data_IF_683534508094
#
_entry.id   IF_683534508094
#
_cell.length_a   1.000
_cell.length_b   1.000
_cell.length_c   1.000
_cell.angle_alpha   90.00
_cell.angle_beta   90.00
_cell.angle_gamma   90.00
#
_symmetry.space_group_name_H-M   'P 1'
#
loop_
_entity.id
_entity.type
_entity.pdbx_description
1 polymer ?
#
# COMPACT_ATOMS: atom_id res chain seq x y z
N UNK A 1 8.61 -25.56 10.12
CA UNK A 1 7.76 -24.50 11.07
C UNK A 1 8.44 -23.43 9.86
N UNK A 2 7.77 -23.11 9.08
CA UNK A 2 7.50 -22.37 8.05
C UNK A 2 7.85 -20.70 8.76
N UNK A 3 8.78 -19.80 8.74
CA UNK A 3 9.38 -18.84 9.16
C UNK A 3 8.61 -18.26 7.75
N UNK A 4 6.97 -16.75 8.24
CA UNK A 4 6.71 -16.37 7.32
C UNK A 4 7.53 -15.02 7.16
N UNK A 5 8.43 -15.26 5.59
CA UNK A 5 9.24 -14.17 5.70
C UNK A 5 8.36 -12.87 4.54
N UNK A 6 8.87 -11.84 5.99
CA UNK A 6 8.37 -10.87 5.76
C UNK A 6 8.98 -9.93 4.50
N UNK A 7 7.94 -9.96 3.45
CA UNK A 7 9.11 -9.39 2.36
C UNK A 7 8.78 -7.74 2.20
N UNK A 8 9.85 -7.10 2.04
CA UNK A 8 9.74 -5.44 2.59
C UNK A 8 8.76 -4.89 1.50
N UNK A 9 8.44 -3.49 2.17
CA UNK A 9 7.47 -2.69 1.10
C UNK A 9 7.78 -2.47 -0.29
N UNK A 10 7.33 -2.80 -1.10
CA UNK A 10 7.49 -2.06 -2.85
C UNK A 10 6.68 -0.77 -2.83
N UNK A 11 7.84 -0.21 -3.62
CA UNK A 11 7.06 0.59 -4.31
C UNK A 11 5.92 0.90 -5.43
N UNK A 12 5.25 1.60 -5.83
CA UNK A 12 4.08 1.15 -7.10
C UNK A 12 5.16 1.22 -8.17
N UNK A 13 5.00 0.50 -9.47
CA UNK A 13 5.61 0.38 -10.46
C UNK A 13 5.13 1.85 -10.99
N UNK A 14 4.18 2.41 -11.05
CA UNK A 14 3.33 3.51 -11.46
C UNK A 14 3.90 5.07 -10.83
N UNK A 15 4.69 4.96 -10.16
CA UNK A 15 5.27 6.19 -9.68
C UNK A 15 6.85 6.43 -10.48
N UNK A 16 7.23 5.80 -11.29
CA UNK A 16 8.07 6.96 -12.54
C UNK A 16 7.27 7.86 -12.84
N UNK A 17 6.20 8.14 -12.81
CA UNK A 17 5.57 9.08 -13.21
C UNK A 17 4.23 10.18 -12.38
N UNK A 18 4.53 11.10 -11.69
CA UNK A 18 3.35 12.07 -11.15
C UNK A 18 3.04 11.69 -9.69
N UNK A 19 4.02 12.10 -8.47
CA UNK A 19 3.24 12.62 -7.31
C UNK A 19 3.82 14.25 -7.78
N UNK A 20 3.53 15.12 -7.33
CA UNK A 20 3.85 16.54 -7.27
C UNK A 20 5.44 16.50 -6.10
N UNK A 21 6.28 17.33 -6.74
CA UNK A 21 7.48 17.22 -6.09
C UNK A 21 7.32 17.29 -4.48
N UNK A 22 5.95 17.74 -3.65
CA UNK A 22 5.79 17.26 -2.47
C UNK A 22 4.02 17.39 -2.34
N UNK A 23 3.37 16.13 -2.14
CA UNK A 23 1.92 16.51 -1.74
C UNK A 23 2.30 16.89 -0.25
N UNK A 24 1.46 18.08 -0.38
CA UNK A 24 1.50 18.66 0.97
C UNK A 24 0.59 18.88 1.99
N UNK A 25 0.78 18.86 3.26
CA UNK A 25 0.39 18.86 4.53
C UNK A 25 -1.38 19.07 4.14
N UNK A 26 -2.23 18.25 4.65
CA UNK A 26 -3.36 18.60 4.30
C UNK A 26 -4.47 18.15 6.05
N UNK A 27 -4.02 18.70 7.19
CA UNK A 27 -4.39 18.45 8.37
C UNK A 27 -5.54 19.04 8.96
N UNK A 28 -5.81 20.28 8.10
CA UNK A 28 -6.55 21.29 8.30
C UNK A 28 -7.92 20.89 7.65
N UNK A 29 -7.70 20.27 6.72
CA UNK A 29 -8.98 19.61 6.02
C UNK A 29 -9.81 19.33 6.20
N UNK A 30 -11.17 19.67 6.09
CA UNK A 30 -12.28 19.28 7.19
C UNK A 30 -12.81 17.92 6.54
N UNK A 31 -12.49 16.70 7.47
CA UNK A 31 -13.05 15.38 7.61
C UNK A 31 -14.15 14.82 6.43
N UNK A 32 -14.87 15.94 6.15
CA UNK A 32 -15.82 15.58 5.52
C UNK A 32 -15.80 15.61 3.95
N UNK A 33 -13.98 16.37 3.45
CA UNK A 33 -13.64 15.96 2.38
C UNK A 33 -12.36 14.77 2.41
N UNK A 34 -12.53 14.03 3.47
CA UNK A 34 -11.92 12.78 3.16
C UNK A 34 -12.40 11.55 2.49
N UNK A 35 -12.04 11.09 1.59
CA UNK A 35 -12.59 9.43 1.66
C UNK A 35 -12.56 8.50 2.11
N UNK A 36 -14.07 7.68 2.84
CA UNK A 36 -14.37 6.81 3.36
C UNK A 36 -14.47 5.60 3.23
N UNK A 37 -14.53 4.32 4.04
CA UNK A 37 -14.28 3.30 4.20
C UNK A 37 -14.78 2.74 2.72
N UNK A 38 -15.90 3.54 2.92
CA UNK A 38 -17.02 2.66 1.42
C UNK A 38 -16.97 3.30 0.09
N UNK A 39 -16.05 4.30 -0.30
CA UNK A 39 -15.62 4.96 -1.14
C UNK A 39 -14.44 4.05 -1.74
N UNK A 40 -13.48 3.64 -0.59
CA UNK A 40 -12.42 2.68 -1.17
C UNK A 40 -13.05 1.33 -1.28
N UNK A 41 -13.92 0.55 -0.97
CA UNK A 41 -14.70 -0.68 -0.77
C UNK A 41 -15.59 -0.74 -2.23
N UNK A 42 -15.56 0.49 -2.70
CA UNK A 42 -16.72 0.34 -3.70
C UNK A 42 -15.40 -0.13 -5.24
N UNK A 43 -13.82 0.56 -4.90
CA UNK A 43 -13.27 0.19 -6.15
C UNK A 43 -12.40 -1.04 -5.78
N UNK A 44 -12.80 -1.61 -4.91
CA UNK A 44 -12.10 -3.39 -5.09
C UNK A 44 -12.21 -4.14 -6.12
N UNK A 45 -11.33 -4.72 -6.74
CA UNK A 45 -11.63 -6.10 -7.63
C UNK A 45 -11.87 -6.90 -7.25
N UNK A 46 -12.98 -7.02 -7.12
CA UNK A 46 -13.85 -8.32 -6.50
C UNK A 46 -13.83 -9.57 -7.38
N UNK A 47 -13.56 -9.19 -8.51
CA UNK A 47 -13.38 -10.34 -9.73
C UNK A 47 -11.97 -10.78 -9.06
N UNK A 48 -11.39 -10.24 -8.71
CA UNK A 48 -10.02 -10.99 -7.60
C UNK A 48 -10.19 -11.75 -6.81
N UNK A 49 -11.19 -11.49 -5.91
CA UNK A 49 -11.82 -12.02 -4.29
C UNK A 49 -11.26 -10.86 -3.46
N UNK A 50 -10.80 -9.63 -3.73
CA UNK A 50 -10.18 -8.64 -3.17
C UNK A 50 -11.25 -8.37 -2.04
N UNK A 51 -10.83 -8.61 -0.42
CA UNK A 51 -11.97 -7.68 0.52
C UNK A 51 -11.23 -6.85 1.64
N UNK A 52 -11.95 -6.11 1.97
CA UNK A 52 -11.70 -4.87 2.83
C UNK A 52 -11.54 -5.58 4.35
N UNK A 53 -10.56 -5.56 4.73
CA UNK A 53 -10.46 -6.23 6.45
C UNK A 53 -10.28 -5.04 7.18
N UNK A 54 -9.54 -4.12 6.74
CA UNK A 54 -9.02 -2.99 7.41
C UNK A 54 -9.61 -1.33 7.01
N UNK A 55 -9.96 -0.26 7.88
CA UNK A 55 -9.52 1.18 7.42
C UNK A 55 -9.14 1.77 8.48
N UNK A 56 -8.04 2.63 8.21
CA UNK A 56 -7.90 4.03 8.88
C UNK A 56 -7.83 5.00 8.22
N UNK A 57 -7.83 6.23 9.23
CA UNK A 57 -7.25 7.46 8.47
C UNK A 57 -5.85 7.65 9.46
N UNK A 58 -4.74 8.14 9.16
CA UNK A 58 -3.70 9.18 10.14
C UNK A 58 -2.95 9.71 9.56
N UNK A 59 -2.21 10.46 10.18
CA UNK A 59 -1.10 11.36 9.51
C UNK A 59 0.03 10.88 8.79
N UNK A 60 0.75 11.14 7.55
CA UNK A 60 1.83 10.08 7.12
C UNK A 60 3.02 9.58 8.42
N UNK A 61 3.01 10.77 9.10
CA UNK A 61 3.94 10.67 10.06
C UNK A 61 3.26 9.32 10.91
N UNK A 62 2.24 9.74 11.62
CA UNK A 62 1.65 8.49 12.48
C UNK A 62 1.76 7.13 11.89
N UNK A 63 1.51 7.40 10.56
CA UNK A 63 1.50 5.49 9.58
C UNK A 63 2.93 5.18 9.55
N UNK A 64 4.44 6.07 9.58
CA UNK A 64 5.72 5.58 9.71
C UNK A 64 5.93 5.56 10.79
N UNK A 65 5.39 5.70 12.29
CA UNK A 65 5.92 5.69 13.51
C UNK A 65 4.65 4.11 13.96
N UNK A 66 3.75 3.80 13.20
CA UNK A 66 2.91 2.78 13.50
C UNK A 66 3.73 1.35 13.14
N UNK A 67 3.53 1.72 11.43
CA UNK A 67 3.84 0.69 10.49
C UNK A 67 5.23 0.23 10.29
N UNK A 68 6.32 1.46 9.88
CA UNK A 68 7.23 1.80 9.32
C UNK A 68 8.13 1.69 10.32
N UNK A 69 8.38 1.84 11.44
CA UNK A 69 9.09 2.28 12.57
C UNK A 69 10.78 2.24 12.25
N UNK A 70 11.79 3.62 12.07
CA UNK A 70 12.87 3.65 11.90
C UNK A 70 13.15 3.80 10.08
N UNK A 71 12.12 3.79 9.47
CA UNK A 71 12.00 4.21 7.89
C UNK A 71 11.47 5.59 7.83
N UNK A 72 12.90 6.23 7.13
CA UNK A 72 12.37 7.67 6.65
C UNK A 72 11.21 7.99 5.88
N UNK A 73 10.18 7.48 5.52
CA UNK A 73 9.43 7.55 4.46
C UNK A 73 9.52 8.00 3.45
N UNK A 74 8.85 7.86 2.89
CA UNK A 74 8.99 8.74 1.52
C UNK A 74 9.02 10.28 1.51
N UNK A 75 10.00 10.87 0.72
CA UNK A 75 10.65 12.04 1.21
C UNK A 75 8.98 13.32 0.20
N UNK A 76 8.53 12.69 -0.37
CA UNK A 76 7.80 13.28 -0.88
C UNK A 76 6.52 14.10 -0.41
N UNK A 77 6.29 13.39 0.58
CA UNK A 77 4.84 13.77 1.33
C UNK A 77 4.98 14.33 2.48
N UNK A 78 4.16 15.30 3.10
CA UNK A 78 4.29 15.82 3.78
C UNK A 78 3.90 15.36 5.27
N UNK A 79 4.58 15.18 6.26
CA UNK A 79 4.33 14.80 8.08
C UNK A 79 2.86 14.80 7.84
N UNK A 80 2.27 15.53 8.36
CA UNK A 80 0.90 15.89 8.39
C UNK A 80 -0.45 15.53 7.22
N UNK A 81 0.04 15.08 6.18
CA UNK A 81 -0.72 14.77 5.16
C UNK A 81 -1.67 13.13 5.75
N UNK A 82 -2.98 14.02 5.72
CA UNK A 82 -3.77 12.27 5.93
C UNK A 82 -3.83 11.63 5.07
N UNK A 83 -3.59 10.66 5.26
CA UNK A 83 -3.83 9.07 4.12
C UNK A 83 -4.51 8.34 4.57
N UNK A 84 -5.35 7.08 4.19
CA UNK A 84 -5.94 5.72 4.16
C UNK A 84 -5.20 4.80 4.16
N UNK A 85 -4.91 4.11 5.11
CA UNK A 85 -4.56 3.09 5.66
C UNK A 85 -6.19 1.57 5.29
N UNK A 86 -5.46 1.19 4.37
CA UNK A 86 -6.56 -0.15 3.73
C UNK A 86 -5.77 -1.04 3.93
N UNK A 87 -6.35 -2.57 4.53
CA UNK A 87 -5.85 -3.86 4.81
C UNK A 87 -6.40 -4.69 4.08
N UNK A 88 -6.07 -5.16 2.64
CA UNK A 88 -7.09 -5.80 1.77
C UNK A 88 -6.79 -7.50 1.79
N UNK A 89 -7.73 -8.28 1.98
CA UNK A 89 -7.08 -9.71 1.97
C UNK A 89 -7.68 -10.00 0.32
N UNK A 90 -6.57 -11.34 -0.30
CA UNK A 90 -6.77 -12.33 -1.15
C UNK A 90 -6.96 -13.43 -1.07
N UNK A 91 -8.22 -14.36 -0.33
CA UNK A 91 -8.04 -15.65 0.23
C UNK A 91 -7.62 -16.33 -0.99
N UNK A 92 -8.15 -16.31 -2.32
CA UNK A 92 -8.05 -17.61 -3.28
C UNK A 92 -6.26 -16.78 -4.03
N UNK A 93 -5.79 -16.48 -3.37
CA UNK A 93 -4.19 -15.82 -3.67
C UNK A 93 -4.40 -14.64 -5.08
N UNK A 94 -3.18 -13.92 -4.65
CA UNK A 94 -2.87 -12.61 -5.88
C UNK A 94 -1.82 -13.23 -6.62
N UNK A 95 -1.48 -12.82 -8.01
CA UNK A 95 -0.32 -12.80 -8.78
C UNK A 95 -0.44 -11.09 -8.85
N UNK A 96 1.31 -10.92 -8.33
CA UNK A 96 1.81 -10.17 -8.48
C UNK A 96 3.34 -10.15 -8.97
N UNK A 97 3.75 -8.75 -9.44
CA UNK A 97 4.64 -8.96 -10.38
C UNK A 97 6.06 -9.62 -9.42
N UNK A 98 6.34 -9.63 -8.05
CA UNK A 98 7.38 -9.99 -7.64
C UNK A 98 7.34 -11.75 -6.95
N UNK A 99 6.05 -12.16 -6.80
CA UNK A 99 5.83 -13.69 -6.71
C UNK A 99 3.90 -13.75 -6.96
N UNK A 100 3.31 -14.61 -6.86
CA UNK A 100 2.62 -15.34 -6.88
C UNK A 100 2.22 -15.76 -5.63
N UNK A 101 0.95 -15.40 -4.98
CA UNK A 101 0.68 -15.67 -3.65
C UNK A 101 -0.22 -16.68 -3.70
N UNK A 102 -0.68 -17.62 -2.34
CA UNK A 102 -1.71 -18.80 -2.58
C UNK A 102 -2.65 -18.01 -1.64
N UNK A 103 -2.03 -16.75 -0.91
CA UNK A 103 -3.43 -16.41 -0.13
C UNK A 103 -2.10 -15.03 0.05
N UNK A 104 -2.79 -13.45 0.50
CA UNK A 104 -2.36 -12.45 0.18
C UNK A 104 -3.14 -11.50 0.83
N UNK A 105 -2.61 -10.67 1.52
CA UNK A 105 -2.79 -9.59 2.57
C UNK A 105 -2.23 -8.47 1.82
N UNK A 106 -2.77 -7.31 1.49
CA UNK A 106 -2.40 -5.73 0.86
C UNK A 106 -2.58 -4.58 1.27
N UNK A 107 -1.22 -4.40 2.18
CA UNK A 107 -1.34 -3.01 3.14
C UNK A 107 -0.90 -2.13 1.89
N UNK A 108 -2.69 -0.89 1.65
CA UNK A 108 -2.17 0.06 0.86
C UNK A 108 -2.52 1.02 1.56
N UNK A 109 -1.62 1.93 1.46
CA UNK A 109 -1.61 3.37 1.78
C UNK A 109 -2.10 4.39 0.79
N UNK A 110 -3.18 5.03 0.89
CA UNK A 110 -3.72 6.46 -0.10
C UNK A 110 -3.61 7.38 0.11
N UNK A 111 -3.84 8.85 -0.72
CA UNK A 111 -3.89 10.05 -0.19
C UNK A 111 -5.87 10.19 0.18
N UNK A 112 -5.48 10.41 1.33
CA UNK A 112 -7.13 10.73 1.83
C UNK A 112 -8.43 11.50 1.07
N UNK A 113 -7.64 12.35 0.06
CA UNK A 113 -8.29 13.33 -0.75
C UNK A 113 -8.65 12.78 -2.03
N UNK A 114 -7.84 12.72 -2.56
CA UNK A 114 -7.76 12.59 -4.34
C UNK A 114 -7.64 10.56 -4.26
N UNK A 115 -7.86 9.61 -3.07
CA UNK A 115 -7.50 8.24 -3.28
C UNK A 115 -6.57 7.37 -3.76
N UNK A 116 -5.47 8.43 -4.10
CA UNK A 116 -4.76 7.94 -5.26
C UNK A 116 -3.49 6.93 -4.50
N UNK A 117 -2.79 6.12 -4.66
CA UNK A 117 -2.02 4.99 -4.63
C UNK A 117 -0.62 5.67 -3.99
N UNK A 118 -0.50 5.91 -3.12
CA UNK A 118 1.04 6.18 -2.41
C UNK A 118 2.26 5.01 -2.23
N UNK A 119 1.71 4.14 -1.67
CA UNK A 119 2.28 2.65 -1.22
C UNK A 119 1.46 2.08 -1.19
N UNK A 120 2.44 0.79 -1.25
CA UNK A 120 1.52 -0.30 -0.70
C UNK A 120 2.70 -1.97 -0.08
N UNK A 121 2.41 -2.44 0.52
CA UNK A 121 3.15 -3.77 0.59
C UNK A 121 2.46 -4.59 0.62
N UNK A 122 3.13 -5.87 0.16
CA UNK A 122 2.17 -7.49 -0.02
C UNK A 122 2.80 -8.34 0.77
N UNK A 123 1.95 -9.15 1.78
CA UNK A 123 2.50 -9.54 2.63
C UNK A 123 1.27 -10.65 2.20
N UNK A 124 2.27 -12.63 2.45
CA UNK A 124 1.13 -13.88 2.24
C UNK A 124 2.22 -14.96 2.01
N UNK A 125 1.43 -16.16 1.61
CA UNK A 125 1.85 -17.13 1.72
C UNK A 125 2.54 -17.23 -0.33
N UNK A 126 3.87 -17.18 -0.39
CA UNK A 126 4.12 -17.19 -1.50
C UNK A 126 4.37 -18.77 -2.21
N UNK A 127 3.36 -19.10 -3.28
CA UNK A 127 3.97 -20.20 -4.32
C UNK A 127 4.76 -20.42 -5.06
N UNK A 128 4.98 -18.90 -6.07
CA UNK A 128 6.00 -18.89 -6.52
C UNK A 128 6.67 -17.61 -6.59
N UNK A 129 8.31 -17.54 -6.56
CA UNK A 129 9.02 -16.26 -6.66
C UNK A 129 9.17 -16.04 -8.02
N UNK A 130 8.26 -15.36 -8.51
CA UNK A 130 9.15 -14.42 -10.10
C UNK A 130 10.47 -14.06 -10.04
N UNK A 131 11.35 -14.69 -10.69
CA UNK A 131 12.38 -14.64 -10.28
C UNK A 131 12.85 -13.46 -11.31
N UNK A 132 12.92 -12.20 -10.79
CA UNK A 132 13.13 -10.73 -11.39
C UNK A 132 14.81 -11.51 -10.53
N UNK A 133 15.69 -11.98 -11.31
CA UNK A 133 17.27 -11.80 -10.82
C UNK A 133 17.86 -12.88 -11.71
N UNK A 134 18.33 -12.22 -12.96
CA UNK A 134 19.54 -12.10 -13.79
C UNK A 134 19.50 -11.33 -14.79
N UNK A 135 19.87 -10.03 -14.24
CA UNK A 135 20.62 -9.26 -15.41
C UNK A 135 21.79 -9.98 -15.03
N UNK A 136 22.51 -10.88 -15.75
CA UNK A 136 23.69 -11.16 -15.96
C UNK A 136 24.58 -10.11 -17.24
N UNK A 137 25.32 -9.43 -16.63
CA UNK A 137 25.99 -8.24 -17.46
C UNK A 137 27.49 -8.90 -17.31
N UNK A 138 28.16 -9.32 -18.03
CA UNK A 138 29.53 -9.19 -18.06
C UNK A 138 30.71 -8.15 -17.45
#
# INVERSE_FOLDING_TARGET
>A
SSVGQQVKPQENPSKVNRLPERLPGNRNTPVSKFLRKEYFQSQLRKDLGAELQAFEWMTYQDYIDKYTPGSTGITDISDDRVVAILEISFPKGLKAENADYSTAVVRSVRDAVSGELIEYEISGEVTDKNSLNRVIMP
#
